data_IF_525247935353
#
_entry.id   IF_525247935353
#
_cell.length_a   1.000
_cell.length_b   1.000
_cell.length_c   1.000
_cell.angle_alpha   90.00
_cell.angle_beta   90.00
_cell.angle_gamma   90.00
#
_symmetry.space_group_name_H-M   'P 1'
#
loop_
_entity.id
_entity.type
_entity.pdbx_description
1 polymer ?
#
# COMPACT_ATOMS: atom_id res chain seq x y z
N UNK A 1 19.55 -16.12 -8.97
CA UNK A 1 19.29 -14.73 -9.11
C UNK A 1 18.80 -14.13 -7.54
N UNK A 2 19.49 -13.08 -6.57
CA UNK A 2 18.67 -12.75 -5.69
C UNK A 2 17.08 -12.01 -5.61
N UNK A 3 16.36 -12.76 -5.23
CA UNK A 3 14.72 -12.48 -5.78
C UNK A 3 14.68 -11.39 -4.44
N UNK A 4 14.83 -10.19 -4.95
CA UNK A 4 14.80 -8.99 -4.00
C UNK A 4 13.40 -8.38 -4.68
N UNK A 5 12.59 -8.69 -3.14
CA UNK A 5 11.11 -8.10 -3.83
C UNK A 5 11.45 -6.28 -3.06
N UNK A 6 10.58 -5.76 -3.96
CA UNK A 6 10.58 -4.48 -3.86
C UNK A 6 9.64 -4.25 -2.89
N UNK A 7 9.87 -3.13 -1.95
CA UNK A 7 8.69 -3.03 -1.07
C UNK A 7 8.07 -1.41 -1.44
N UNK A 8 6.74 -1.11 -1.73
CA UNK A 8 6.14 -0.13 -2.19
C UNK A 8 5.23 0.33 -1.42
N UNK A 9 5.57 1.80 -1.29
CA UNK A 9 3.93 2.68 -0.74
C UNK A 9 3.47 3.18 -1.43
N UNK A 10 2.10 2.84 -1.17
CA UNK A 10 1.22 3.83 -1.74
C UNK A 10 0.66 5.00 -1.26
N UNK A 11 0.50 6.38 -1.50
CA UNK A 11 0.37 7.28 -1.05
C UNK A 11 -1.32 7.80 -1.86
N UNK A 12 -2.73 7.90 -1.28
CA UNK A 12 -3.86 8.39 -1.88
C UNK A 12 -4.05 7.24 -2.61
N UNK A 13 -5.43 6.45 -1.67
CA UNK A 13 -6.26 5.48 -1.88
C UNK A 13 -7.53 5.58 -2.25
N UNK A 14 -7.65 7.04 -3.11
CA UNK A 14 -8.80 7.39 -3.91
C UNK A 14 -9.08 7.02 -4.93
N UNK A 15 -10.00 7.36 -5.88
CA UNK A 15 -9.86 7.38 -7.58
C UNK A 15 -9.31 5.87 -8.24
N UNK A 16 -8.16 6.51 -8.13
CA UNK A 16 -7.19 5.77 -8.81
C UNK A 16 -6.44 4.65 -8.06
N UNK A 17 -5.55 4.87 -6.36
CA UNK A 17 -5.17 4.46 -5.62
C UNK A 17 -5.74 2.50 -5.47
N UNK A 18 -6.75 2.28 -5.72
CA UNK A 18 -7.24 0.63 -5.58
C UNK A 18 -6.35 -0.25 -6.40
N UNK A 19 -6.30 0.77 -7.90
CA UNK A 19 -5.23 0.05 -9.45
C UNK A 19 -4.56 -0.38 -9.04
N UNK A 20 -3.39 1.15 -8.46
CA UNK A 20 -1.93 0.94 -7.90
C UNK A 20 -1.91 0.06 -7.11
N UNK A 21 -2.45 -0.10 -5.84
CA UNK A 21 -2.37 -1.51 -4.70
C UNK A 21 -2.81 -2.81 -5.60
N UNK A 22 -4.00 -2.91 -6.08
CA UNK A 22 -4.46 -4.08 -6.98
C UNK A 22 -2.71 -4.68 -7.63
N UNK A 23 -2.65 -3.92 -8.70
CA UNK A 23 -1.56 -3.96 -9.72
C UNK A 23 -0.09 -4.51 -9.07
N UNK A 24 0.32 -3.79 -8.01
CA UNK A 24 1.46 -3.91 -7.53
C UNK A 24 1.19 -4.73 -6.36
N UNK A 25 0.18 -5.47 -5.74
CA UNK A 25 -0.11 -6.70 -4.40
C UNK A 25 -0.15 -8.26 -5.48
N UNK A 26 -0.60 -7.79 -6.41
CA UNK A 26 -0.48 -9.03 -7.55
C UNK A 26 0.66 -9.11 -8.59
N UNK A 27 1.75 -8.53 -8.40
CA UNK A 27 3.20 -8.61 -9.42
C UNK A 27 3.90 -9.38 -8.35
N UNK A 28 4.58 -10.53 -8.89
CA UNK A 28 5.64 -10.97 -8.28
C UNK A 28 7.09 -10.09 -8.26
N UNK A 29 7.91 -10.11 -6.82
CA UNK A 29 8.88 -9.51 -6.92
C UNK A 29 7.90 -8.19 -6.34
N UNK A 30 7.17 -7.91 -6.15
CA UNK A 30 6.74 -6.89 -5.29
C UNK A 30 5.93 -6.97 -4.12
N UNK A 31 6.22 -6.17 -3.12
CA UNK A 31 5.41 -6.34 -1.70
C UNK A 31 4.60 -4.67 -1.60
N UNK A 32 3.68 -4.81 -1.53
CA UNK A 32 2.14 -3.54 -1.11
C UNK A 32 3.33 -3.50 0.64
N UNK A 33 3.94 -2.39 1.14
CA UNK A 33 3.84 -2.81 2.45
C UNK A 33 3.22 -1.50 3.53
N UNK A 34 2.76 -0.27 2.72
CA UNK A 34 2.10 0.24 3.50
C UNK A 34 1.18 1.25 2.44
N UNK A 35 -0.07 1.77 2.51
CA UNK A 35 -0.97 2.85 2.63
C UNK A 35 -1.24 3.59 3.14
N UNK A 36 -0.90 5.09 2.41
CA UNK A 36 -1.03 6.08 3.10
C UNK A 36 -2.30 6.88 2.99
N UNK A 37 -3.48 7.54 3.39
CA UNK A 37 -4.42 8.26 3.02
C UNK A 37 -4.75 9.02 4.11
N UNK A 38 -5.67 10.04 3.78
CA UNK A 38 -6.23 11.04 5.04
C UNK A 38 -7.55 10.45 5.51
N UNK A 39 -8.33 9.50 4.30
CA UNK A 39 -9.01 8.86 5.01
C UNK A 39 -9.40 7.53 5.21
N UNK A 40 -9.67 7.59 6.26
CA UNK A 40 -9.67 6.50 7.06
C UNK A 40 -10.40 5.05 6.97
N UNK A 41 -11.80 5.70 6.04
CA UNK A 41 -12.65 4.34 5.71
C UNK A 41 -12.24 4.11 4.60
N UNK A 42 -11.40 4.67 3.55
CA UNK A 42 -10.59 4.29 2.44
C UNK A 42 -9.87 3.02 2.62
N UNK A 43 -8.86 3.49 4.18
CA UNK A 43 -7.39 2.70 4.34
C UNK A 43 -8.47 1.45 4.76
N UNK A 44 -9.08 1.30 5.84
CA UNK A 44 -10.13 0.13 6.65
C UNK A 44 -10.54 -0.80 5.13
N UNK A 45 -11.17 -0.23 4.04
CA UNK A 45 -11.63 -0.71 3.04
C UNK A 45 -10.56 -1.58 2.39
N UNK A 46 -9.10 -0.53 1.86
CA UNK A 46 -8.06 -1.57 0.89
C UNK A 46 -7.32 -2.56 2.13
N UNK A 47 -7.19 -2.37 3.33
CA UNK A 47 -6.89 -3.22 4.37
C UNK A 47 -7.85 -4.48 4.63
N UNK A 48 -8.93 -4.45 4.47
CA UNK A 48 -9.57 -6.04 4.17
C UNK A 48 -9.53 -6.46 2.73
N UNK A 49 -9.18 -5.66 1.38
CA UNK A 49 -9.23 -6.37 0.34
C UNK A 49 -7.44 -7.49 0.50
N UNK A 50 -6.78 -6.71 1.06
CA UNK A 50 -5.01 -7.14 1.08
C UNK A 50 -4.51 -6.94 2.23
N UNK A 51 -4.75 -8.64 2.95
CA UNK A 51 -3.73 -8.73 3.87
C UNK A 51 -2.36 -9.05 4.18
N UNK A 52 -2.11 -7.96 5.66
CA UNK A 52 -0.64 -8.02 5.64
C UNK A 52 0.03 -6.71 5.24
N UNK A 53 -0.98 -5.70 4.36
CA UNK A 53 -0.86 -4.30 4.40
C UNK A 53 -0.63 -3.26 4.94
N UNK A 54 0.47 -2.52 5.88
CA UNK A 54 -0.16 -1.63 7.09
C UNK A 54 -0.47 -0.38 6.08
N UNK A 55 -1.40 0.31 7.27
CA UNK A 55 -2.00 1.63 6.64
C UNK A 55 -1.89 2.65 7.61
N UNK A 56 -1.38 4.03 7.44
CA UNK A 56 -1.44 5.25 7.83
C UNK A 56 -2.07 6.47 7.61
N UNK A 57 -2.52 7.69 7.97
CA UNK A 57 -2.88 8.63 7.77
C UNK A 57 -1.68 9.47 7.82
N UNK A 58 -0.62 9.30 8.20
CA UNK A 58 0.25 10.45 8.40
C UNK A 58 1.37 9.85 7.04
N UNK A 59 2.04 11.01 6.19
CA UNK A 59 2.97 10.42 5.22
C UNK A 59 4.08 10.65 5.82
N UNK A 60 4.72 11.41 6.28
CA UNK A 60 6.18 11.17 7.69
C UNK A 60 6.33 9.90 8.08
N UNK A 61 5.26 9.44 8.81
CA UNK A 61 5.64 8.20 9.25
C UNK A 61 6.17 6.80 7.82
N UNK A 62 5.15 7.02 7.11
CA UNK A 62 5.41 5.95 5.89
C UNK A 62 6.96 6.20 5.19
N UNK A 63 7.14 7.66 5.16
CA UNK A 63 8.75 7.56 4.43
C UNK A 63 9.90 7.43 5.14
N UNK A 64 9.46 7.51 6.52
CA UNK A 64 10.77 7.54 7.98
C UNK A 64 10.48 5.56 8.16
N UNK A 65 9.67 5.27 7.95
CA UNK A 65 9.57 3.56 8.06
C UNK A 65 10.61 2.39 7.55
#
# INVERSE_FOLDING_TARGET
MSDRTLNIGVVGCGYWGPNLIRNFHGQEGCRVKTICDLDEDRLAHVAGLYQGVGTTTDFDDMVND
#
